data_IF_501399230572
#
_entry.id   IF_501399230572
#
_cell.length_a   1.000
_cell.length_b   1.000
_cell.length_c   1.000
_cell.angle_alpha   90.00
_cell.angle_beta   90.00
_cell.angle_gamma   90.00
#
_symmetry.space_group_name_H-M   'P 1'
#
loop_
_entity.id
_entity.type
_entity.pdbx_description
1 polymer ?
#
# COMPACT_ATOMS: atom_id res chain seq x y z
N UNK A 1 -25.71 -1.79 9.67
CA UNK A 1 -24.76 -0.95 9.26
C UNK A 1 -23.10 -0.60 9.07
N UNK A 2 -22.67 -0.41 8.11
CA UNK A 2 -21.52 -0.50 8.16
C UNK A 2 -20.90 0.32 9.70
N UNK A 3 -19.45 0.07 10.01
CA UNK A 3 -18.40 0.32 11.08
C UNK A 3 -18.18 1.98 10.37
N UNK A 4 -18.14 2.20 9.43
CA UNK A 4 -17.76 3.57 8.63
C UNK A 4 -18.57 4.41 8.57
N UNK A 5 -20.02 4.53 9.03
CA UNK A 5 -21.57 5.35 8.86
C UNK A 5 -21.00 6.06 9.57
N UNK A 6 -21.12 7.34 9.33
CA UNK A 6 -20.91 8.90 9.70
C UNK A 6 -19.41 9.13 10.48
N UNK A 7 -18.70 8.18 9.92
CA UNK A 7 -17.24 8.20 10.28
C UNK A 7 -15.98 9.02 9.53
N UNK A 8 -14.58 9.63 10.28
CA UNK A 8 -13.90 10.15 9.35
C UNK A 8 -12.93 9.21 9.14
N UNK A 9 -12.32 8.75 8.30
CA UNK A 9 -11.38 7.83 7.38
C UNK A 9 -10.11 8.92 7.56
N UNK A 10 -9.00 8.52 7.66
CA UNK A 10 -7.87 8.95 7.27
C UNK A 10 -6.74 7.91 6.56
N UNK A 11 -6.57 8.48 5.17
CA UNK A 11 -5.64 7.64 4.42
C UNK A 11 -4.61 8.70 4.26
N UNK A 12 -3.40 7.88 4.84
CA UNK A 12 -2.25 8.40 4.62
C UNK A 12 -1.34 7.62 3.17
N UNK A 13 -0.49 8.34 2.58
CA UNK A 13 -0.20 8.06 0.89
C UNK A 13 -1.35 8.29 -0.02
N UNK A 14 -2.45 8.56 0.40
CA UNK A 14 -3.61 8.27 -0.32
C UNK A 14 -3.62 9.05 -1.74
N UNK A 15 -2.76 9.58 -2.10
CA UNK A 15 -2.29 9.63 -3.70
C UNK A 15 -1.97 8.79 -4.07
N UNK A 16 -1.18 7.69 -4.00
CA UNK A 16 -0.80 6.24 -4.07
C UNK A 16 -2.27 5.63 -5.05
N UNK A 17 -1.85 4.29 -5.92
CA UNK A 17 -2.72 3.77 -6.51
C UNK A 17 -3.54 2.92 -5.46
N UNK A 18 -2.94 2.41 -4.31
CA UNK A 18 -3.38 1.50 -3.19
C UNK A 18 -4.61 2.81 -2.11
N UNK A 19 -3.86 3.71 -1.83
CA UNK A 19 -4.81 4.28 -1.18
C UNK A 19 -6.04 5.37 -1.71
N UNK A 20 -5.85 5.40 -3.25
CA UNK A 20 -6.91 5.84 -4.06
C UNK A 20 -7.98 4.88 -4.26
N UNK A 21 -7.53 3.71 -4.32
CA UNK A 21 -8.70 2.46 -5.02
C UNK A 21 -9.10 2.69 -3.04
N UNK A 22 -8.63 2.36 -2.25
CA UNK A 22 -9.61 2.67 -1.00
C UNK A 22 -10.13 3.98 -0.77
N UNK A 23 -10.07 4.80 -1.48
CA UNK A 23 -10.62 5.94 -1.59
C UNK A 23 -12.30 5.85 -2.19
N UNK A 24 -12.16 5.20 -3.27
CA UNK A 24 -12.72 5.15 -4.33
C UNK A 24 -14.15 3.85 -3.74
N UNK A 25 -13.66 3.11 -2.71
CA UNK A 25 -14.44 1.70 -2.11
C UNK A 25 -15.56 2.77 -1.03
N UNK A 26 -15.50 4.31 -0.58
CA UNK A 26 -15.83 4.82 0.31
C UNK A 26 -16.74 6.17 0.09
N UNK A 27 -16.10 6.70 -1.55
CA UNK A 27 -16.77 7.73 -2.20
C UNK A 27 -18.66 7.80 -2.33
N UNK A 28 -19.50 6.63 -2.30
CA UNK A 28 -20.40 6.24 -2.90
C UNK A 28 -20.79 5.80 -1.25
N UNK A 29 -20.60 5.75 0.01
CA UNK A 29 -21.34 5.32 0.83
C UNK A 29 -20.86 6.27 2.00
N UNK A 30 -21.91 6.23 3.27
CA UNK A 30 -22.09 7.19 4.47
C UNK A 30 -21.37 7.88 5.20
N UNK A 31 -20.06 7.45 4.37
CA UNK A 31 -19.13 8.00 5.34
C UNK A 31 -18.96 9.45 5.38
N UNK A 32 -18.79 9.98 6.41
CA UNK A 32 -18.82 11.38 6.84
C UNK A 32 -17.44 12.37 5.75
N UNK A 33 -16.57 11.64 6.18
CA UNK A 33 -15.52 12.25 5.84
C UNK A 33 -14.23 11.37 5.01
N UNK A 34 -13.41 11.65 4.08
CA UNK A 34 -12.49 10.90 3.97
C UNK A 34 -11.09 12.29 3.78
N UNK A 35 -10.21 11.67 4.98
CA UNK A 35 -8.82 12.70 4.80
C UNK A 35 -8.16 12.13 3.82
N UNK A 36 -7.37 12.93 2.68
CA UNK A 36 -6.25 12.07 2.10
C UNK A 36 -4.92 13.26 2.05
N UNK A 37 -4.25 12.17 2.95
CA UNK A 37 -2.63 13.18 3.51
C UNK A 37 -1.28 12.54 2.72
N UNK A 38 -1.23 13.35 2.30
CA UNK A 38 0.71 12.86 1.22
C UNK A 38 1.39 14.02 1.24
N UNK A 39 2.53 13.82 0.52
CA UNK A 39 3.42 15.66 0.29
C UNK A 39 3.23 15.33 -1.14
N UNK A 40 2.66 15.53 -1.77
CA UNK A 40 3.09 15.63 -3.09
C UNK A 40 1.53 16.06 -3.70
N UNK A 41 1.36 17.71 -3.60
CA UNK A 41 0.55 18.21 -3.70
C UNK A 41 -0.28 18.59 -5.40
N UNK A 42 0.17 18.46 -6.50
CA UNK A 42 0.33 18.41 -7.83
C UNK A 42 -0.72 16.82 -7.75
N UNK A 43 -0.37 16.10 -7.55
CA UNK A 43 -1.51 14.77 -7.25
C UNK A 43 -2.76 14.86 -6.64
N UNK A 44 -2.63 15.69 -4.98
CA UNK A 44 -3.98 16.18 -4.22
C UNK A 44 -4.46 17.01 -5.20
N UNK A 45 -3.75 18.21 -5.77
CA UNK A 45 -4.88 18.68 -6.29
C UNK A 45 -5.48 18.26 -7.85
N UNK A 46 -4.70 17.47 -8.77
CA UNK A 46 -5.30 16.52 -9.58
C UNK A 46 -6.39 15.74 -9.10
N UNK A 47 -6.15 15.07 -8.14
CA UNK A 47 -7.49 14.25 -7.42
C UNK A 47 -8.30 15.43 -7.05
N UNK A 48 -8.40 16.64 -6.74
CA UNK A 48 -9.31 17.45 -5.64
C UNK A 48 -9.96 17.78 -7.19
N UNK A 49 -9.83 18.14 -8.37
CA UNK A 49 -10.44 18.31 -9.81
C UNK A 49 -11.20 17.62 -10.51
N UNK A 50 -10.68 15.84 -10.24
CA UNK A 50 -11.23 14.91 -10.56
C UNK A 50 -12.34 14.53 -9.98
N UNK A 51 -12.27 14.23 -8.50
CA UNK A 51 -12.92 13.69 -7.46
C UNK A 51 -14.51 14.82 -7.63
N UNK A 52 -14.37 16.37 -7.46
CA UNK A 52 -15.14 16.84 -7.11
C UNK A 52 -15.91 17.05 -5.80
N UNK A 53 -15.65 15.89 -4.94
CA UNK A 53 -16.57 15.53 -3.78
C UNK A 53 -16.05 16.22 -1.99
N UNK A 54 -17.43 16.68 -2.02
CA UNK A 54 -17.70 17.37 -0.88
C UNK A 54 -16.74 16.74 0.49
N UNK A 55 -17.01 15.15 0.67
CA UNK A 55 -16.39 14.20 1.22
C UNK A 55 -14.89 13.87 2.06
N UNK A 56 -14.44 14.20 0.37
CA UNK A 56 -13.19 14.13 0.22
C UNK A 56 -12.33 15.84 1.02
N UNK A 57 -11.62 15.74 1.79
CA UNK A 57 -10.42 16.41 2.57
C UNK A 57 -8.97 16.20 2.32
N UNK A 58 -8.51 17.10 1.61
CA UNK A 58 -6.67 16.79 1.22
C UNK A 58 -5.97 17.85 2.33
N UNK A 59 -4.48 17.15 2.50
CA UNK A 59 -3.97 17.40 3.60
C UNK A 59 -2.78 17.16 3.44
N UNK A 60 -1.73 18.56 2.82
CA UNK A 60 -0.42 18.27 2.29
C UNK A 60 0.44 18.22 3.66
N UNK A 61 1.14 17.19 4.02
CA UNK A 61 1.93 16.79 5.22
C UNK A 61 2.69 15.76 4.93
N UNK A 62 3.53 15.41 5.94
CA UNK A 62 4.78 14.04 5.73
C UNK A 62 4.65 13.29 6.82
N UNK A 63 4.66 11.86 6.52
CA UNK A 63 4.58 11.09 8.20
C UNK A 63 5.65 11.00 9.00
N UNK A 64 6.91 11.58 8.27
CA UNK A 64 8.24 11.68 9.24
C UNK A 64 7.99 12.97 10.05
N UNK A 65 7.17 13.74 10.04
CA UNK A 65 7.20 14.88 10.70
C UNK A 65 6.00 14.65 11.72
N UNK A 66 5.87 14.58 13.26
CA UNK A 66 4.92 14.17 14.03
C UNK A 66 3.83 15.28 14.14
N UNK A 67 4.40 16.79 14.73
CA UNK A 67 3.35 17.18 14.18
C UNK A 67 2.38 17.94 12.99
N UNK A 68 2.78 17.61 12.08
CA UNK A 68 2.12 17.46 10.71
C UNK A 68 1.17 16.28 10.80
N UNK A 69 1.26 15.04 11.12
CA UNK A 69 0.34 14.07 11.65
C UNK A 69 -0.72 14.28 12.76
N UNK A 70 -0.04 14.81 13.85
CA UNK A 70 -0.90 15.34 14.53
C UNK A 70 -1.69 16.51 14.10
N UNK A 71 -1.43 17.21 13.56
CA UNK A 71 -2.50 18.03 13.19
C UNK A 71 -3.65 17.94 11.98
N UNK A 72 -3.29 16.53 11.17
CA UNK A 72 -4.64 15.77 10.62
C UNK A 72 -5.37 14.98 11.52
N UNK A 73 -5.08 14.51 12.58
CA UNK A 73 -5.47 13.44 13.37
C UNK A 73 -6.61 13.98 14.21
N UNK A 74 -7.36 14.97 14.66
CA UNK A 74 -8.54 15.87 15.41
C UNK A 74 -9.78 15.19 14.92
N UNK A 75 -10.19 14.19 15.11
CA UNK A 75 -11.62 13.77 15.07
C UNK A 75 -11.78 12.48 14.21
N UNK A 76 -10.21 12.25 13.62
CA UNK A 76 -10.19 10.57 12.96
C UNK A 76 -10.68 9.71 13.37
N UNK A 77 -11.50 8.59 12.70
CA UNK A 77 -11.96 7.79 13.47
C UNK A 77 -11.54 6.08 13.11
N UNK A 78 -10.68 6.53 11.46
CA UNK A 78 -10.37 5.17 11.40
C UNK A 78 -8.86 5.29 10.62
N UNK A 79 -8.19 4.80 9.98
CA UNK A 79 -7.00 5.06 9.37
C UNK A 79 -6.18 4.03 8.82
N UNK A 80 -6.21 4.38 7.09
CA UNK A 80 -5.22 3.37 6.53
C UNK A 80 -3.85 4.37 6.00
N UNK A 81 -3.51 3.61 6.55
CA UNK A 81 -1.67 3.91 6.08
C UNK A 81 -0.99 3.35 5.41
N UNK A 82 -1.09 4.12 4.19
CA UNK A 82 -0.12 3.68 2.96
C UNK A 82 1.08 3.97 2.42
N UNK A 83 1.35 5.16 3.17
CA UNK A 83 2.16 5.87 3.46
C UNK A 83 3.41 5.45 3.62
N UNK A 84 4.69 4.75 2.14
CA UNK A 84 5.53 4.23 2.09
C UNK A 84 6.77 4.11 0.92
N UNK A 85 7.96 4.16 1.53
CA UNK A 85 8.86 4.16 0.17
C UNK A 85 8.68 2.33 -0.27
N UNK A 86 8.77 2.27 -1.31
CA UNK A 86 8.27 0.93 -1.87
C UNK A 86 9.01 0.66 -3.28
N UNK A 87 9.77 1.17 -3.30
CA UNK A 87 11.08 0.81 -4.54
C UNK A 87 11.93 0.22 -4.47
N UNK A 88 12.05 -0.88 -4.90
CA UNK A 88 13.36 -1.44 -4.42
C UNK A 88 14.65 -0.50 -4.67
N UNK A 89 14.79 -0.42 -5.64
CA UNK A 89 16.38 0.16 -6.00
C UNK A 89 16.60 1.64 -5.18
N UNK A 90 15.05 2.54 -5.24
CA UNK A 90 15.50 3.88 -4.41
C UNK A 90 15.98 3.39 -2.85
N UNK A 91 15.24 2.33 -2.23
CA UNK A 91 15.27 1.89 -0.85
C UNK A 91 16.83 1.32 -0.69
N UNK A 92 17.23 0.51 -1.52
CA UNK A 92 18.94 0.42 -1.44
C UNK A 92 19.90 1.34 -1.60
N UNK A 93 19.30 2.57 -3.05
CA UNK A 93 20.01 3.91 -2.98
C UNK A 93 20.17 4.65 -1.69
N UNK A 94 18.86 4.78 -0.62
CA UNK A 94 18.57 5.86 0.25
C UNK A 94 18.09 4.74 1.86
N UNK A 95 18.65 3.88 1.90
CA UNK A 95 17.94 2.93 3.07
C UNK A 95 17.65 3.83 4.80
N UNK A 96 18.55 4.75 4.33
CA UNK A 96 18.09 5.72 6.09
C UNK A 96 16.92 6.54 5.71
N UNK A 97 16.49 6.94 4.43
CA UNK A 97 14.94 7.42 3.65
C UNK A 97 14.01 6.32 3.84
N UNK A 98 14.24 5.03 3.77
CA UNK A 98 13.02 3.78 4.02
C UNK A 98 13.25 3.80 5.08
N UNK A 99 14.18 3.78 6.45
CA UNK A 99 13.77 3.68 7.53
C UNK A 99 12.81 5.07 7.87
N UNK A 100 12.96 6.28 7.77
CA UNK A 100 12.41 7.44 7.88
C UNK A 100 11.24 7.22 8.09
N UNK A 101 10.87 7.06 6.64
CA UNK A 101 9.75 6.97 6.00
C UNK A 101 8.40 5.53 6.36
N UNK A 102 8.94 4.52 6.36
CA UNK A 102 8.79 2.90 6.83
C UNK A 102 8.42 2.86 8.15
N UNK A 103 9.64 2.84 8.87
CA UNK A 103 9.89 2.72 10.36
C UNK A 103 9.24 3.61 11.33
N UNK A 104 10.09 4.66 10.80
CA UNK A 104 9.72 5.80 12.21
C UNK A 104 8.55 6.88 11.59
N UNK A 105 8.12 6.79 10.35
CA UNK A 105 6.81 7.67 9.90
C UNK A 105 5.64 6.87 10.43
N UNK A 106 5.76 5.38 10.48
CA UNK A 106 4.80 4.41 10.95
C UNK A 106 4.67 4.92 12.48
N UNK A 107 5.55 4.89 13.36
CA UNK A 107 5.17 5.09 14.37
C UNK A 107 5.04 6.40 15.13
N UNK A 108 5.46 7.52 13.69
CA UNK A 108 4.47 8.66 14.57
C UNK A 108 2.78 8.71 13.91
N UNK A 109 2.58 7.71 12.42
CA UNK A 109 1.20 7.71 12.66
C UNK A 109 0.37 7.10 14.03
N UNK A 110 1.30 5.76 14.02
CA UNK A 110 0.44 5.04 15.36
C UNK A 110 0.61 6.05 16.96
N UNK A 111 1.99 6.42 17.24
CA UNK A 111 1.34 7.71 18.32
C UNK A 111 0.32 8.46 18.41
N UNK A 112 -0.09 9.37 17.09
CA UNK A 112 -0.73 10.03 17.18
C UNK A 112 -2.16 9.36 17.10
N UNK A 113 -2.38 8.48 16.52
CA UNK A 113 -3.80 7.68 16.73
C UNK A 113 -4.07 7.01 17.77
N UNK A 114 -3.06 7.01 18.84
CA UNK A 114 -3.73 6.61 20.55
C UNK A 114 -3.59 7.88 20.75
N UNK A 115 -3.00 8.72 20.54
CA UNK A 115 -3.22 9.92 21.51
C UNK A 115 -4.46 10.92 21.34
N UNK A 116 -4.87 10.65 19.93
CA UNK A 116 -6.31 10.88 19.24
C UNK A 116 -7.39 10.51 19.87
N UNK A 117 -7.35 8.94 19.71
CA UNK A 117 -7.99 8.22 20.02
C UNK A 117 -8.64 7.44 19.20
N UNK A 118 -7.77 7.53 17.95
CA UNK A 118 -8.57 6.12 16.59
C UNK A 118 -9.00 5.25 17.00
N UNK A 119 -9.93 4.89 16.47
CA UNK A 119 -10.45 3.92 16.93
C UNK A 119 -10.02 2.32 16.17
N UNK A 120 -9.18 2.32 15.13
CA UNK A 120 -8.66 1.42 14.34
C UNK A 120 -7.63 1.70 13.19
N UNK A 121 -6.27 1.09 13.32
CA UNK A 121 -5.64 1.42 12.39
C UNK A 121 -4.94 0.13 11.50
N UNK A 122 -5.05 0.81 10.43
CA UNK A 122 -4.68 -0.53 9.41
C UNK A 122 -3.38 0.06 8.87
N UNK A 123 -2.38 -0.48 9.16
CA UNK A 123 -0.89 -0.68 8.05
C UNK A 123 -0.53 -1.84 7.58
N UNK A 124 -0.39 -0.84 5.68
CA UNK A 124 -0.28 -1.62 4.57
C UNK A 124 1.02 -2.24 4.54
N UNK A 125 1.38 -3.77 4.58
CA UNK A 125 2.97 -4.24 4.59
C UNK A 125 2.90 -5.19 2.91
N UNK A 126 3.54 -5.54 3.04
CA UNK A 126 3.62 -6.68 1.41
C UNK A 126 4.45 -7.94 1.92
N UNK A 127 4.26 -8.81 1.12
CA UNK A 127 4.72 -10.20 1.26
C UNK A 127 6.52 -10.14 1.44
N UNK A 128 7.03 -9.63 0.56
CA UNK A 128 8.78 -8.69 0.73
C UNK A 128 9.27 -8.95 2.53
N UNK A 129 8.03 -8.35 3.03
CA UNK A 129 8.46 -8.02 4.63
C UNK A 129 8.67 -9.91 5.36
N UNK A 130 8.61 -10.88 4.49
CA UNK A 130 8.03 -11.93 4.93
C UNK A 130 9.65 -12.63 5.03
N UNK A 131 10.27 -12.50 3.96
CA UNK A 131 11.58 -13.08 4.08
C UNK A 131 12.56 -11.99 3.29
N UNK A 132 12.59 -10.88 4.38
CA UNK A 132 13.42 -9.46 3.65
C UNK A 132 14.78 -9.32 3.19
N UNK A 133 14.81 -9.82 1.84
CA UNK A 133 16.37 -9.63 1.27
C UNK A 133 16.82 -8.11 0.76
N UNK A 134 16.09 -7.27 0.88
CA UNK A 134 16.45 -5.93 0.22
C UNK A 134 15.91 -4.78 1.39
N UNK A 135 16.46 -3.90 1.40
CA UNK A 135 16.05 -2.54 2.37
C UNK A 135 14.71 -1.94 2.26
N UNK A 136 14.03 -2.10 1.20
CA UNK A 136 12.59 -2.20 1.22
C UNK A 136 11.92 -3.10 1.94
N UNK A 137 12.32 -4.36 1.85
CA UNK A 137 11.32 -5.51 2.41
C UNK A 137 11.90 -5.52 4.29
N UNK A 138 13.42 -5.51 4.28
CA UNK A 138 13.77 -4.79 5.79
C UNK A 138 13.09 -3.95 6.86
N UNK A 139 12.58 -2.82 5.82
CA UNK A 139 12.20 -1.42 6.36
C UNK A 139 10.83 -1.82 6.93
N UNK A 140 10.03 -2.59 5.89
CA UNK A 140 8.49 -3.29 6.10
C UNK A 140 8.39 -3.88 7.43
N UNK A 141 9.77 -5.01 7.40
CA UNK A 141 9.62 -6.01 8.43
C UNK A 141 9.54 -5.34 9.76
N UNK A 142 10.39 -4.31 9.90
CA UNK A 142 10.45 -3.48 11.11
C UNK A 142 9.72 -2.70 11.62
N UNK A 143 8.64 -2.30 10.44
CA UNK A 143 7.40 -1.64 10.46
C UNK A 143 6.15 -2.28 11.16
N UNK A 144 6.17 -3.62 10.41
CA UNK A 144 5.26 -4.26 11.34
C UNK A 144 5.38 -4.63 12.65
N UNK A 145 6.57 -4.91 12.81
CA UNK A 145 7.36 -5.27 14.04
C UNK A 145 7.12 -4.25 15.25
N UNK A 146 6.98 -2.75 14.90
CA UNK A 146 6.82 -1.83 16.04
C UNK A 146 5.22 -1.63 15.65
N UNK A 147 4.42 -1.48 14.39
CA UNK A 147 3.01 -2.08 14.62
C UNK A 147 2.90 -2.99 15.37
N UNK A 148 2.84 -4.15 15.55
CA UNK A 148 2.16 -5.37 16.37
C UNK A 148 2.91 -5.03 18.00
N UNK A 149 4.29 -4.40 18.02
CA UNK A 149 4.89 -4.00 19.42
C UNK A 149 3.37 -2.49 20.18
N UNK A 150 3.16 -1.87 19.66
CA UNK A 150 2.38 -0.54 19.64
C UNK A 150 1.05 -1.14 20.12
N UNK A 151 0.19 -2.24 19.19
CA UNK A 151 -0.98 -2.51 19.63
C UNK A 151 -0.62 -3.82 20.78
N UNK A 152 0.45 -4.92 20.92
CA UNK A 152 0.44 -5.27 21.96
C UNK A 152 0.61 -4.64 23.21
N UNK A 153 1.11 -3.62 23.14
CA UNK A 153 1.35 -2.49 24.52
C UNK A 153 0.02 -2.12 25.15
N UNK A 154 -1.08 -2.15 23.89
CA UNK A 154 -2.06 -1.37 24.39
C UNK A 154 -3.00 -2.85 25.04
N UNK A 155 -2.49 -3.72 24.33
CA UNK A 155 -3.38 -4.99 25.03
C UNK A 155 -5.01 -5.48 24.40
N UNK A 156 -5.76 -6.04 25.26
CA UNK A 156 -6.74 -6.63 24.04
C UNK A 156 -7.83 -5.02 24.54
N UNK A 157 -8.10 -4.74 25.82
CA UNK A 157 -8.91 -3.52 26.30
C UNK A 157 -8.68 -2.50 25.67
N UNK A 158 -7.46 -2.01 25.27
CA UNK A 158 -7.29 -0.45 24.06
C UNK A 158 -8.03 -0.12 23.25
N UNK A 159 -8.17 1.38 23.79
CA UNK A 159 -9.36 2.47 22.38
C UNK A 159 -8.91 2.07 21.21
N UNK A 160 -7.39 2.32 20.95
CA UNK A 160 -6.98 2.10 19.72
C UNK A 160 -7.01 1.06 19.21
N UNK A 161 -7.14 -0.35 17.83
CA UNK A 161 -7.21 -1.53 17.51
C UNK A 161 -5.71 -0.88 16.23
N UNK A 162 -4.48 -1.76 16.60
CA UNK A 162 -3.33 -2.03 15.57
C UNK A 162 -3.68 -3.15 14.61
N UNK A 163 -3.65 -3.14 13.80
CA UNK A 163 -3.06 -4.12 12.60
C UNK A 163 -2.94 -3.63 11.46
N UNK A 164 -1.80 -5.06 10.86
CA UNK A 164 -1.43 -4.94 9.86
C UNK A 164 -1.83 -5.91 8.54
N UNK A 165 -1.76 -5.64 7.25
CA UNK A 165 -2.00 -6.23 6.30
C UNK A 165 -0.98 -6.33 5.17
N UNK A 166 -0.20 -8.08 4.86
CA UNK A 166 0.04 -8.31 3.43
C UNK A 166 0.04 -8.32 2.45
N UNK A 167 0.11 -7.94 1.33
CA UNK A 167 0.16 -8.06 -0.03
C UNK A 167 1.00 -8.76 -0.99
N UNK A 168 0.63 -9.78 -1.75
CA UNK A 168 1.24 -9.91 -2.55
C UNK A 168 1.60 -9.14 -3.63
N UNK A 169 1.74 -9.25 -5.07
CA UNK A 169 1.76 -8.50 -6.38
C UNK A 169 0.47 -7.59 -6.75
N UNK A 170 0.02 -7.31 -6.28
CA UNK A 170 -1.45 -6.07 -7.11
C UNK A 170 -0.86 -5.80 -8.49
N UNK A 171 -1.52 -6.75 -9.43
CA UNK A 171 -2.10 -6.99 -10.69
C UNK A 171 -1.94 -5.34 -11.34
N UNK A 172 -1.32 -5.19 -12.44
CA UNK A 172 -1.76 -3.82 -13.63
C UNK A 172 -0.86 -2.80 -12.40
N UNK A 173 0.02 -2.67 -11.16
CA UNK A 173 -0.02 -1.74 -10.16
C UNK A 173 1.34 -0.89 -11.06
N UNK A 174 0.90 0.61 -10.61
CA UNK A 174 2.19 1.54 -11.11
C UNK A 174 3.56 0.88 -11.14
N UNK A 175 4.39 0.65 -12.23
CA UNK A 175 5.51 0.69 -12.00
C UNK A 175 5.87 -1.41 -11.97
N UNK A 176 4.43 -1.98 -11.94
CA UNK A 176 4.53 -3.28 -12.19
C UNK A 176 5.10 -3.79 -13.63
N UNK A 177 5.36 -5.12 -13.57
CA UNK A 177 5.49 -6.19 -14.69
C UNK A 177 4.64 -5.84 -15.88
N UNK A 178 3.24 -6.07 -15.43
CA UNK A 178 2.14 -6.46 -16.63
C UNK A 178 1.81 -4.48 -17.15
N UNK A 179 2.06 -3.78 -16.60
CA UNK A 179 1.60 -2.68 -17.81
C UNK A 179 3.20 -2.41 -18.60
N UNK A 180 4.43 -2.48 -18.27
CA UNK A 180 5.55 -2.68 -18.86
C UNK A 180 5.13 -3.78 -20.20
N UNK A 181 4.74 -4.95 -19.91
CA UNK A 181 4.91 -5.75 -21.09
C UNK A 181 3.74 -5.51 -21.90
N UNK A 182 2.81 -4.37 -21.36
CA UNK A 182 1.87 -4.03 -22.75
C UNK A 182 1.74 -3.18 -23.32
N UNK A 183 3.18 -2.06 -22.96
CA UNK A 183 3.90 -1.01 -23.25
C UNK A 183 4.21 -1.94 -24.46
N UNK A 184 5.44 -2.34 -23.91
CA UNK A 184 6.26 -3.45 -24.84
C UNK A 184 5.37 -3.96 -26.42
N UNK A 185 4.61 -4.54 -25.55
CA UNK A 185 3.54 -5.34 -26.94
C UNK A 185 2.78 -3.95 -27.76
N UNK A 186 2.45 -3.17 -27.10
CA UNK A 186 1.70 -1.71 -28.20
C UNK A 186 2.99 -1.45 -28.99
N UNK A 187 4.22 -1.20 -28.75
CA UNK A 187 5.14 -0.91 -29.36
C UNK A 187 5.99 -1.71 -30.10
N UNK A 188 5.26 -3.40 -30.29
CA UNK A 188 6.04 -4.26 -31.11
C UNK A 188 7.21 -4.60 -30.73
N UNK A 189 7.38 -4.47 -29.30
CA UNK A 189 8.52 -5.07 -29.05
C UNK A 189 8.25 -5.59 -28.13
N UNK A 190 9.63 -6.93 -28.35
CA UNK A 190 9.93 -8.13 -26.99
C UNK A 190 9.66 -8.13 -25.77
N UNK A 191 8.49 -9.09 -25.09
CA UNK A 191 8.68 -8.61 -23.46
C UNK A 191 9.79 -8.89 -23.26
N UNK A 192 10.38 -8.54 -21.86
CA UNK A 192 11.28 -8.95 -21.11
C UNK A 192 11.32 -9.36 -20.17
N UNK A 193 11.92 -10.83 -19.73
CA UNK A 193 11.12 -11.69 -18.27
C UNK A 193 12.61 -11.79 -18.19
N UNK A 194 12.97 -11.26 -16.85
CA UNK A 194 14.57 -11.85 -16.12
C UNK A 194 14.20 -12.72 -15.48
N UNK A 195 13.67 -14.03 -15.28
CA UNK A 195 13.39 -15.31 -15.23
C UNK A 195 12.17 -15.72 -14.69
N UNK A 196 11.91 -16.61 -15.82
CA UNK A 196 10.77 -16.97 -16.44
C UNK A 196 9.93 -17.77 -15.01
N UNK A 197 11.35 -18.54 -14.46
CA UNK A 197 10.79 -19.55 -13.54
C UNK A 197 10.32 -18.69 -11.51
N UNK A 198 10.66 -17.27 -12.27
CA UNK A 198 10.15 -16.57 -10.73
C UNK A 198 8.52 -16.55 -10.57
N UNK A 199 8.05 -16.89 -9.32
CA UNK A 199 6.89 -16.88 -9.47
C UNK A 199 6.56 -15.55 -8.32
N UNK A 200 5.24 -15.18 -8.62
CA UNK A 200 4.73 -14.09 -8.01
C UNK A 200 3.10 -14.20 -7.52
N UNK A 201 2.95 -14.29 -6.33
CA UNK A 201 1.73 -14.17 -5.80
C UNK A 201 0.70 -13.13 -6.39
N UNK A 202 -0.29 -13.27 -7.31
CA UNK A 202 -1.01 -12.09 -8.04
C UNK A 202 -1.72 -11.85 -7.18
N UNK A 203 -2.87 -10.61 -6.84
CA UNK A 203 -4.12 -10.35 -6.47
C UNK A 203 -4.45 -9.23 -7.17
N UNK A 204 -5.92 -8.86 -7.22
CA UNK A 204 -6.53 -7.72 -7.84
C UNK A 204 -6.66 -6.87 -6.99
N UNK A 205 -6.38 -5.63 -7.43
CA UNK A 205 -6.50 -3.79 -6.60
C UNK A 205 -7.89 -4.09 -5.62
N UNK A 206 -8.97 -4.51 -5.48
CA UNK A 206 -10.06 -5.05 -4.81
C UNK A 206 -10.11 -5.92 -4.05
N UNK A 207 -9.33 -7.14 -4.50
CA UNK A 207 -8.48 -8.03 -3.20
C UNK A 207 -7.95 -7.17 -2.46
N UNK A 208 -7.55 -6.88 -2.76
CA UNK A 208 -6.36 -5.84 -1.53
C UNK A 208 -6.97 -4.95 -0.71
N UNK A 209 -8.02 -4.44 -1.26
CA UNK A 209 -9.25 -3.50 -0.48
C UNK A 209 -10.31 -4.17 0.65
N UNK A 210 -10.42 -5.40 -0.36
CA UNK A 210 -11.19 -5.93 0.61
C UNK A 210 -10.64 -6.47 1.58
N UNK A 211 -9.27 -7.01 1.53
CA UNK A 211 -8.46 -7.28 3.06
C UNK A 211 -8.56 -6.24 3.74
N UNK A 212 -8.20 -5.30 3.33
CA UNK A 212 -8.31 -3.68 4.57
C UNK A 212 -9.64 -3.86 5.02
N UNK A 213 -10.64 -3.81 4.08
CA UNK A 213 -12.20 -4.03 4.92
C UNK A 213 -12.28 -4.85 5.93
N UNK A 214 -11.66 -6.25 5.61
CA UNK A 214 -11.61 -6.80 6.35
C UNK A 214 -10.87 -6.95 8.13
N UNK A 215 -9.92 -6.53 7.62
CA UNK A 215 -8.87 -5.99 8.69
C UNK A 215 -9.40 -5.09 9.34
N UNK A 216 -9.92 -4.00 9.45
CA UNK A 216 -10.72 -2.65 9.85
C UNK A 216 -11.93 -3.35 10.86
N UNK A 217 -12.88 -4.27 10.08
CA UNK A 217 -14.12 -5.44 10.74
C UNK A 217 -13.40 -6.23 11.74
N UNK A 218 -12.59 -6.88 11.63
CA UNK A 218 -12.51 -8.24 12.23
C UNK A 218 -11.33 -7.84 12.85
N UNK A 219 -9.93 -7.13 12.87
CA UNK A 219 -8.46 -7.12 13.78
C UNK A 219 -8.63 -7.10 14.96
N UNK A 220 -7.96 -7.09 15.69
CA UNK A 220 -7.15 -7.31 17.15
C UNK A 220 -6.14 -6.63 17.42
N UNK A 221 -5.20 -6.48 17.91
CA UNK A 221 -4.14 -5.90 18.40
C UNK A 221 -3.15 -6.64 18.06
N UNK A 222 -2.37 -6.02 17.76
CA UNK A 222 -1.35 -6.78 16.69
C UNK A 222 -1.30 -7.95 15.53
N UNK A 223 -2.86 -8.19 15.29
CA UNK A 223 -2.88 -8.98 14.40
C UNK A 223 -2.06 -8.54 12.59
N UNK A 224 -1.84 -9.70 12.35
CA UNK A 224 -1.39 -9.77 10.69
C UNK A 224 -2.22 -10.36 9.35
N UNK A 225 -2.55 -9.56 8.72
CA UNK A 225 -3.66 -10.48 7.73
C UNK A 225 -2.77 -10.98 6.87
N UNK A 226 -2.62 -11.83 5.71
CA UNK A 226 -2.34 -12.40 4.76
C UNK A 226 -3.39 -13.07 3.94
N UNK A 227 -3.70 -12.36 2.78
CA UNK A 227 -4.69 -13.20 2.34
C UNK A 227 -4.18 -14.65 0.78
N UNK A 228 -4.54 -15.56 1.19
CA UNK A 228 -3.93 -16.87 0.27
C UNK A 228 -4.39 -16.02 -1.33
N UNK A 229 -3.14 -15.76 -1.95
CA UNK A 229 -3.30 -15.54 -3.13
C UNK A 229 -2.81 -16.74 -4.15
N UNK A 230 -3.32 -17.12 -5.38
CA UNK A 230 -2.90 -17.69 -6.43
C UNK A 230 -1.56 -17.14 -6.52
N UNK A 231 -0.55 -18.38 -7.26
CA UNK A 231 1.01 -17.66 -7.69
C UNK A 231 1.27 -18.54 -9.64
N UNK A 232 1.82 -17.70 -9.88
CA UNK A 232 1.63 -17.42 -10.61
C UNK A 232 3.70 -17.43 -11.54
N UNK A 233 3.99 -18.28 -12.42
CA UNK A 233 5.13 -18.24 -12.51
C UNK A 233 4.92 -17.31 -13.59
N UNK A 234 6.33 -16.42 -14.40
CA UNK A 234 6.69 -15.25 -15.03
C UNK A 234 6.58 -15.45 -16.07
N UNK A 235 6.67 -16.47 -16.80
CA UNK A 235 6.65 -17.10 -17.96
C UNK A 235 4.87 -17.68 -18.45
N UNK A 236 4.21 -17.79 -17.58
CA UNK A 236 2.66 -18.36 -17.42
C UNK A 236 1.86 -17.12 -17.57
N UNK A 237 2.58 -16.10 -16.88
CA UNK A 237 1.83 -14.56 -16.77
C UNK A 237 1.97 -14.09 -18.12
N UNK A 238 3.32 -14.06 -18.50
CA UNK A 238 3.45 -13.19 -20.10
C UNK A 238 3.06 -14.26 -20.94
N UNK A 239 2.62 -15.96 -21.10
CA UNK A 239 1.94 -15.81 -22.45
C UNK A 239 0.25 -15.88 -22.10
N UNK A 240 -0.10 -16.03 -20.98
CA UNK A 240 -1.61 -15.33 -20.43
C UNK A 240 -1.62 -14.05 -21.18
N UNK A 241 -0.69 -13.00 -21.49
CA UNK A 241 -1.03 -11.48 -21.97
C UNK A 241 -0.89 -11.88 -23.23
N UNK A 242 -0.09 -12.30 -23.85
CA UNK A 242 0.22 -12.61 -25.24
C UNK A 242 -1.24 -13.08 -25.66
N UNK A 243 -2.03 -14.04 -25.27
CA UNK A 243 -3.02 -14.33 -25.32
C UNK A 243 -4.34 -13.64 -25.39
N UNK A 244 -4.71 -12.74 -24.81
CA UNK A 244 -5.39 -11.60 -24.19
C UNK A 244 -4.88 -10.00 -25.51
N UNK A 245 -3.67 -10.26 -25.52
CA UNK A 245 -3.36 -9.09 -26.60
C UNK A 245 -3.82 -9.41 -27.91
N UNK A 246 -3.73 -10.53 -28.20
CA UNK A 246 -3.43 -11.51 -29.85
C UNK A 246 -1.79 -11.28 -30.20
N UNK A 247 -1.02 -11.47 -29.22
CA UNK A 247 0.30 -10.70 -29.56
C UNK A 247 1.22 -12.20 -30.07
N UNK A 248 1.88 -12.15 -30.94
CA UNK A 248 2.85 -13.54 -31.46
C UNK A 248 4.46 -12.99 -31.20
N UNK A 249 4.53 -11.94 -29.91
CA UNK A 249 5.67 -11.35 -30.01
C UNK A 249 6.68 -12.65 -29.27
N UNK A 250 7.61 -12.78 -28.99
CA UNK A 250 8.71 -13.84 -28.42
C UNK A 250 9.70 -13.13 -27.25
N UNK A 251 9.88 -13.65 -25.82
CA UNK A 251 10.14 -12.90 -25.04
C UNK A 251 12.25 -12.89 -25.14
N UNK A 252 12.50 -11.92 -24.68
CA UNK A 252 13.98 -11.89 -24.95
C UNK A 252 14.35 -11.96 -22.82
N UNK A 253 15.57 -12.55 -22.74
CA UNK A 253 16.24 -12.53 -21.10
C UNK A 253 16.45 -11.00 -21.17
N UNK A 254 16.32 -10.45 -19.99
CA UNK A 254 17.03 -9.00 -20.11
C UNK A 254 18.31 -9.34 -18.86
N UNK A 255 19.18 -9.19 -19.98
CA UNK A 255 20.91 -9.45 -20.08
C UNK A 255 21.20 -8.33 -18.73
N UNK A 256 20.44 -7.25 -18.30
CA UNK A 256 20.59 -5.99 -17.62
C UNK A 256 21.28 -6.75 -15.76
N UNK A 257 20.42 -7.77 -15.32
CA UNK A 257 21.25 -7.73 -14.14
C UNK A 257 21.98 -8.67 -13.92
N UNK A 258 23.03 -8.86 -14.98
CA UNK A 258 24.56 -8.86 -14.94
C UNK A 258 25.56 -8.43 -13.99
N UNK A 259 25.23 -7.01 -13.49
CA UNK A 259 25.71 -6.10 -12.90
C UNK A 259 25.14 -5.88 -11.31
N UNK A 260 24.27 -6.52 -10.67
CA UNK A 260 24.00 -6.41 -9.37
C UNK A 260 24.44 -7.86 -8.57
N UNK A 261 25.76 -8.43 -8.67
CA UNK A 261 26.63 -9.10 -7.46
C UNK A 261 27.46 -8.59 -6.77
#
# INVERSE_FOLDING_TARGET
MSIFTRKTLLITGGTGSFGNAVLHRFLNSDIKEIRIFSRDEKKQDDMRHHLQNPKVKFYIGDVRDKRSVDGVMTGVDYIFHAAALKQVPSCEFFPTQAVRTNVLGTENVLDSAIEHGVKNVVVLSTDKAAYPINAMGISKAMMEKVAIAKGRQLGEDGATTICCTRYGNVMASRGSVIPLWVEQMKEDNPITITDPNMTRFMMTLDDAVDLVLYAFQHGHNGDLFVQKAPAATLDVLADALKELYHSCLLYTSDAADERSS
#
